data_IF_011019763883
#
_entry.id   IF_011019763883
#
_cell.length_a   1.000
_cell.length_b   1.000
_cell.length_c   1.000
_cell.angle_alpha   90.00
_cell.angle_beta   90.00
_cell.angle_gamma   90.00
#
_symmetry.space_group_name_H-M   'P 1'
#
loop_
_entity.id
_entity.type
_entity.pdbx_description
1 polymer ?
#
# COMPACT_ATOMS: atom_id res chain seq x y z
N UNK A 1 -7.54 -10.07 19.06
CA UNK A 1 -8.10 -8.99 19.00
C UNK A 1 -6.75 -7.57 19.18
N UNK A 2 -5.73 -7.48 17.83
CA UNK A 2 -4.90 -6.91 17.87
C UNK A 2 -5.27 -5.20 18.34
N UNK A 3 -5.32 -4.55 18.57
CA UNK A 3 -5.78 -2.90 19.16
C UNK A 3 -4.51 -2.38 17.89
N UNK A 4 -5.40 -2.06 16.58
CA UNK A 4 -4.31 -1.06 15.46
C UNK A 4 -4.24 0.03 16.25
N UNK A 5 -2.79 0.32 17.05
CA UNK A 5 -2.89 1.90 17.91
C UNK A 5 -2.29 2.56 16.63
N UNK A 6 -3.52 3.28 16.09
CA UNK A 6 -3.09 4.04 15.04
C UNK A 6 -2.56 5.64 15.77
N UNK A 7 -1.68 5.81 15.47
CA UNK A 7 -1.35 7.28 15.77
C UNK A 7 -1.24 8.62 14.95
N UNK A 8 -1.20 9.47 15.28
CA UNK A 8 -2.09 10.79 14.14
C UNK A 8 -1.12 11.63 13.95
N UNK A 9 -1.40 13.14 13.24
CA UNK A 9 -1.20 14.04 12.78
C UNK A 9 -0.72 14.46 10.95
N UNK A 10 -0.64 16.24 10.74
CA UNK A 10 -0.23 15.80 9.41
C UNK A 10 0.18 17.67 8.81
N UNK A 11 1.50 17.51 8.18
CA UNK A 11 2.08 18.77 7.96
C UNK A 11 1.51 19.90 7.26
N UNK A 12 0.47 20.84 7.63
CA UNK A 12 0.79 22.61 7.64
C UNK A 12 2.17 22.86 8.28
N UNK A 13 2.92 23.86 7.76
CA UNK A 13 3.89 24.74 8.50
C UNK A 13 3.89 24.47 10.33
N UNK A 14 4.77 23.26 10.92
CA UNK A 14 4.72 23.11 11.89
C UNK A 14 3.71 22.35 12.70
N UNK A 15 3.24 21.33 11.76
CA UNK A 15 2.31 20.34 12.74
C UNK A 15 2.46 19.12 11.71
N UNK A 16 3.02 18.03 12.88
CA UNK A 16 3.75 16.46 12.70
C UNK A 16 2.43 15.60 11.69
N UNK A 17 2.87 14.66 11.14
CA UNK A 17 1.98 13.75 10.68
C UNK A 17 1.59 12.11 11.24
N UNK A 18 0.67 12.06 10.86
CA UNK A 18 0.22 10.44 11.45
C UNK A 18 1.17 9.39 11.35
N UNK A 19 1.33 8.78 10.32
CA UNK A 19 2.78 8.50 9.90
C UNK A 19 3.78 8.97 9.73
N UNK A 20 3.75 10.30 10.69
CA UNK A 20 5.11 11.07 11.08
C UNK A 20 5.55 11.23 9.94
N UNK A 21 4.94 11.98 8.72
CA UNK A 21 6.28 12.54 7.24
C UNK A 21 6.93 13.66 8.38
N UNK A 22 8.15 13.11 7.26
CA UNK A 22 9.25 13.78 7.36
C UNK A 22 9.32 14.70 6.42
N UNK A 23 9.29 16.13 6.66
CA UNK A 23 9.88 16.92 5.74
C UNK A 23 10.24 16.26 4.20
N UNK A 24 11.69 15.39 4.73
CA UNK A 24 12.00 14.58 3.65
C UNK A 24 11.48 13.70 2.74
N UNK A 25 10.20 13.49 3.69
CA UNK A 25 9.68 12.99 2.46
C UNK A 25 7.92 13.49 1.35
N UNK A 26 8.03 15.15 1.59
CA UNK A 26 7.61 15.83 0.94
C UNK A 26 8.47 15.92 -0.30
N UNK A 27 7.66 16.02 -1.30
CA UNK A 27 8.41 17.03 -2.41
C UNK A 27 8.76 18.63 -2.26
N UNK A 28 10.04 19.04 -2.74
CA UNK A 28 10.35 20.63 -2.89
C UNK A 28 9.01 21.03 -3.79
N UNK A 29 8.36 22.80 -3.24
CA UNK A 29 8.17 23.54 -4.00
C UNK A 29 8.58 23.57 -5.19
N UNK A 30 8.17 22.91 -6.61
CA UNK A 30 8.54 23.09 -7.73
C UNK A 30 8.29 24.72 -8.22
N UNK A 31 9.80 25.43 -8.33
CA UNK A 31 9.47 27.03 -9.20
C UNK A 31 9.28 26.53 -10.25
N UNK A 32 8.62 27.60 -11.03
CA UNK A 32 8.38 27.88 -12.24
C UNK A 32 9.44 27.97 -13.54
N UNK A 33 9.49 28.24 -14.80
CA UNK A 33 10.94 28.69 -15.49
C UNK A 33 11.09 30.10 -16.04
N UNK A 34 9.64 30.74 -15.36
CA UNK A 34 9.93 32.26 -15.02
C UNK A 34 8.49 32.91 -14.42
N UNK A 35 8.37 33.91 -14.38
CA UNK A 35 7.46 34.76 -13.25
C UNK A 35 6.03 35.08 -14.18
N UNK A 36 6.53 35.20 -15.49
CA UNK A 36 5.40 34.94 -16.74
C UNK A 36 5.01 33.96 -16.78
N UNK A 37 5.08 32.74 -16.32
CA UNK A 37 4.46 31.42 -17.28
C UNK A 37 3.66 31.30 -17.07
N UNK A 38 2.42 31.18 -17.93
CA UNK A 38 1.02 30.80 -17.87
C UNK A 38 0.90 29.14 -17.28
N UNK A 39 1.50 28.74 -17.15
CA UNK A 39 1.61 27.19 -16.22
C UNK A 39 2.63 27.06 -14.91
N UNK A 40 2.81 28.74 -14.36
CA UNK A 40 3.61 28.93 -13.23
C UNK A 40 3.08 28.21 -11.99
N UNK A 41 2.17 27.55 -11.71
CA UNK A 41 1.15 27.64 -10.61
C UNK A 41 1.57 25.74 -10.82
N UNK A 42 2.57 25.01 -10.40
CA UNK A 42 3.00 23.89 -10.07
C UNK A 42 2.77 22.73 -8.95
N UNK A 43 1.75 22.00 -9.23
CA UNK A 43 1.75 21.05 -8.03
C UNK A 43 2.58 20.01 -8.25
N UNK A 44 3.35 19.26 -7.15
CA UNK A 44 4.24 18.57 -7.05
C UNK A 44 3.50 17.07 -6.54
N UNK A 45 3.62 16.18 -7.26
CA UNK A 45 3.23 14.51 -6.77
C UNK A 45 4.23 14.00 -6.27
N UNK A 46 4.54 13.57 -5.38
CA UNK A 46 5.37 12.09 -5.21
C UNK A 46 4.68 11.25 -4.55
N UNK A 47 5.44 10.53 -5.10
CA UNK A 47 4.35 8.93 -5.16
C UNK A 47 6.10 7.96 -4.73
N UNK A 48 5.66 7.01 -3.82
CA UNK A 48 7.07 5.74 -3.34
C UNK A 48 6.52 4.68 -3.47
N UNK A 49 7.72 3.81 -4.16
CA UNK A 49 6.71 2.10 -4.27
C UNK A 49 7.46 1.66 -2.56
N UNK A 50 6.66 0.18 -2.27
CA UNK A 50 7.60 -0.55 -1.28
C UNK A 50 8.98 -0.37 -1.71
N UNK A 51 9.67 -1.20 -0.38
CA UNK A 51 10.83 -1.92 -0.64
C UNK A 51 10.55 -3.26 -1.39
N UNK A 52 12.09 -3.27 -2.11
CA UNK A 52 12.04 -4.76 -2.47
C UNK A 52 13.52 -4.84 -1.70
N UNK A 53 14.19 -6.08 -1.72
CA UNK A 53 14.91 -6.45 -0.84
C UNK A 53 16.59 -5.85 -1.19
N UNK A 54 17.83 -5.13 -0.48
CA UNK A 54 19.13 -4.53 -0.42
C UNK A 54 20.05 -5.13 -1.21
N UNK A 55 19.68 -5.82 -2.23
CA UNK A 55 20.41 -6.12 -3.49
C UNK A 55 19.35 -6.14 -4.75
N UNK A 56 18.39 -5.11 -4.77
CA UNK A 56 17.31 -5.16 -5.70
C UNK A 56 16.38 -6.84 -5.74
N UNK A 57 15.43 -6.42 -6.01
CA UNK A 57 14.82 -7.11 -6.52
C UNK A 57 13.93 -6.45 -7.20
N UNK A 58 13.34 -6.72 -8.55
CA UNK A 58 12.50 -6.81 -9.31
C UNK A 58 10.79 -7.03 -8.77
N UNK A 59 9.96 -5.88 -8.94
CA UNK A 59 8.75 -5.80 -8.66
C UNK A 59 7.40 -5.26 -7.79
N UNK A 60 8.39 -4.39 -6.79
CA UNK A 60 7.35 -3.86 -6.04
C UNK A 60 7.19 -2.46 -6.09
N UNK A 61 8.39 -1.45 -7.03
CA UNK A 61 8.17 -0.84 -8.28
C UNK A 61 7.11 -1.13 -9.19
N UNK A 62 6.98 -0.29 -10.35
CA UNK A 62 5.67 -0.60 -11.28
C UNK A 62 5.85 0.96 -12.06
N UNK A 63 4.82 1.10 -13.19
CA UNK A 63 4.31 2.04 -13.63
C UNK A 63 2.68 2.58 -13.78
N UNK A 64 3.01 3.62 -13.15
CA UNK A 64 2.03 4.71 -13.69
C UNK A 64 1.94 4.63 -15.07
N UNK A 65 0.32 4.41 -15.62
CA UNK A 65 -0.15 5.17 -16.94
C UNK A 65 -0.38 6.63 -16.54
N UNK A 66 -1.05 7.12 -15.93
CA UNK A 66 -1.07 8.47 -15.82
C UNK A 66 -1.28 8.63 -14.34
N UNK A 67 -1.12 10.26 -14.12
CA UNK A 67 -1.62 11.15 -13.09
C UNK A 67 -2.08 12.77 -13.19
N UNK A 68 -3.27 12.73 -13.04
CA UNK A 68 -4.37 13.61 -12.55
C UNK A 68 -4.61 14.54 -11.25
N UNK A 69 -4.81 15.95 -11.55
CA UNK A 69 -5.10 16.95 -10.38
C UNK A 69 -7.00 17.17 -10.77
N UNK A 70 -7.60 17.12 -10.05
CA UNK A 70 -9.15 17.71 -10.12
C UNK A 70 -9.02 19.14 -8.92
N UNK A 71 -10.06 19.63 -9.47
CA UNK A 71 -10.60 21.02 -8.47
C UNK A 71 -11.61 20.40 -7.37
N UNK A 72 -12.57 21.19 -6.67
CA UNK A 72 -13.39 20.92 -5.87
C UNK A 72 -15.19 20.80 -6.63
N UNK A 73 -14.75 20.91 -7.73
CA UNK A 73 -16.17 20.58 -8.65
C UNK A 73 -15.88 19.05 -9.10
N UNK A 74 -15.00 18.65 -9.39
CA UNK A 74 -14.32 17.78 -9.98
C UNK A 74 -14.21 18.17 -11.41
N UNK A 75 -13.41 19.15 -11.80
CA UNK A 75 -13.23 19.33 -12.94
C UNK A 75 -11.34 18.96 -13.43
N UNK A 76 -11.02 18.50 -13.96
CA UNK A 76 -9.03 18.44 -14.01
C UNK A 76 -9.17 19.56 -14.53
N UNK A 77 -7.69 19.62 -13.72
CA UNK A 77 -7.57 21.09 -13.59
C UNK A 77 -5.80 20.91 -14.34
N UNK A 78 -5.10 19.41 -14.08
CA UNK A 78 -3.57 19.11 -15.00
C UNK A 78 -3.40 18.01 -14.77
N UNK A 79 -2.87 17.48 -15.38
CA UNK A 79 -2.57 15.88 -16.01
C UNK A 79 -1.76 15.63 -16.58
N UNK A 80 -0.86 14.61 -16.99
CA UNK A 80 -0.25 13.91 -18.04
C UNK A 80 0.07 12.29 -18.00
N UNK A 81 -0.17 11.18 -19.08
CA UNK A 81 0.42 10.61 -19.00
C UNK A 81 1.88 9.90 -18.62
N UNK A 82 1.89 9.21 -18.04
CA UNK A 82 3.64 8.97 -17.36
C UNK A 82 4.01 7.54 -17.74
N UNK A 83 5.43 7.79 -18.07
CA UNK A 83 5.86 6.90 -19.00
C UNK A 83 6.98 5.90 -17.62
N UNK A 84 7.54 6.72 -16.84
CA UNK A 84 8.93 6.56 -16.32
C UNK A 84 8.11 5.59 -15.02
N UNK A 85 9.23 4.21 -14.96
CA UNK A 85 8.86 3.46 -14.16
C UNK A 85 9.63 4.19 -12.63
N UNK A 86 8.45 4.06 -11.52
CA UNK A 86 9.10 3.80 -9.92
C UNK A 86 9.54 2.67 -9.42
N UNK A 87 11.08 2.97 -9.22
CA UNK A 87 11.60 1.72 -8.91
C UNK A 87 11.29 1.18 -7.70
N UNK A 88 11.86 0.04 -7.25
CA UNK A 88 11.69 -0.26 -5.75
C UNK A 88 12.42 0.66 -4.65
N UNK A 89 11.50 0.94 -3.94
CA UNK A 89 12.09 1.50 -2.44
C UNK A 89 12.66 3.55 -2.97
N UNK A 90 12.28 3.36 -3.92
CA UNK A 90 12.75 4.47 -4.29
C UNK A 90 11.23 5.70 -4.55
N UNK A 91 11.35 7.04 -5.23
CA UNK A 91 10.34 7.83 -5.28
C UNK A 91 10.51 8.27 -6.77
N UNK A 92 9.38 8.97 -7.35
CA UNK A 92 9.13 9.93 -8.66
C UNK A 92 8.46 11.10 -8.36
N UNK A 93 9.02 12.17 -8.60
CA UNK A 93 8.28 13.07 -8.24
C UNK A 93 7.55 14.11 -9.39
N UNK A 94 6.24 13.74 -9.60
CA UNK A 94 4.91 14.13 -10.94
C UNK A 94 4.74 16.18 -10.65
N UNK A 95 5.33 16.46 -11.93
CA UNK A 95 4.93 17.90 -11.69
C UNK A 95 4.20 18.45 -12.67
N UNK A 96 2.70 18.31 -12.16
CA UNK A 96 1.50 19.12 -12.45
C UNK A 96 1.32 20.66 -12.56
N UNK A 97 1.37 21.05 -13.68
CA UNK A 97 1.64 22.84 -14.03
C UNK A 97 0.00 22.62 -14.47
N UNK A 98 -0.35 24.01 -13.74
CA UNK A 98 -1.98 24.75 -13.83
C UNK A 98 -2.05 26.16 -14.72
N UNK A 99 -3.39 26.59 -14.59
CA UNK A 99 -3.59 27.72 -15.00
C UNK A 99 -3.58 28.58 -13.74
N UNK A 100 -3.41 29.77 -13.62
CA UNK A 100 -3.96 31.19 -12.60
C UNK A 100 -5.27 30.50 -12.00
N UNK A 101 -5.81 30.43 -10.59
CA UNK A 101 -6.85 29.87 -9.86
C UNK A 101 -7.34 28.27 -9.96
N UNK A 102 -6.86 27.84 -9.94
CA UNK A 102 -6.50 26.31 -9.75
C UNK A 102 -5.97 25.91 -8.84
N UNK A 103 -6.97 25.02 -8.04
CA UNK A 103 -6.87 24.58 -6.64
C UNK A 103 -6.61 23.19 -7.06
N UNK A 104 -5.83 22.09 -6.82
CA UNK A 104 -5.56 20.67 -7.22
C UNK A 104 -5.98 20.14 -5.77
N UNK A 105 -7.45 19.94 -5.56
CA UNK A 105 -7.99 19.56 -4.49
C UNK A 105 -7.43 17.85 -4.19
N UNK A 106 -7.55 17.14 -5.23
CA UNK A 106 -7.25 16.06 -5.51
C UNK A 106 -6.86 14.83 -6.48
N UNK A 107 -6.26 14.36 -6.31
CA UNK A 107 -5.01 13.62 -7.31
C UNK A 107 -5.76 12.32 -7.63
N UNK A 108 -5.82 11.91 -8.75
CA UNK A 108 -5.74 10.81 -9.12
C UNK A 108 -4.56 10.00 -9.91
N UNK A 109 -4.33 8.56 -9.50
CA UNK A 109 -3.07 8.25 -10.43
C UNK A 109 -3.89 6.70 -11.20
N UNK A 110 -3.57 6.28 -11.96
CA UNK A 110 -3.65 5.17 -12.70
C UNK A 110 -2.84 4.05 -12.91
N UNK A 111 -3.08 2.49 -12.87
CA UNK A 111 -1.98 1.72 -13.10
C UNK A 111 -1.63 1.28 -14.36
N UNK A 112 -0.48 0.76 -14.51
CA UNK A 112 -0.25 0.56 -15.69
C UNK A 112 -0.12 -0.96 -15.88
N UNK A 113 -0.11 -1.87 -16.84
CA UNK A 113 0.75 -3.43 -16.74
C UNK A 113 1.51 -3.79 -15.42
N UNK A 114 2.38 -2.99 -15.77
CA UNK A 114 3.17 -2.99 -14.93
C UNK A 114 2.97 -2.86 -13.07
N UNK A 115 2.58 -3.64 -12.12
CA UNK A 115 1.54 -2.97 -11.21
C UNK A 115 2.65 -1.98 -10.27
N UNK A 116 2.21 -1.40 -9.29
CA UNK A 116 2.76 -1.30 -8.39
C UNK A 116 2.08 -0.91 -7.02
N UNK A 117 3.42 -1.60 -6.01
CA UNK A 117 2.91 -1.34 -4.53
C UNK A 117 3.40 -0.20 -4.05
N UNK A 118 2.30 0.68 -4.07
CA UNK A 118 2.41 2.25 -3.40
C UNK A 118 2.36 2.52 -1.91
N UNK A 119 3.60 2.66 -0.98
CA UNK A 119 3.82 2.73 0.35
C UNK A 119 3.21 4.00 0.79
N UNK A 120 3.61 5.26 -0.07
CA UNK A 120 2.74 6.47 0.31
C UNK A 120 3.45 7.84 -0.82
N UNK A 121 2.07 8.23 -0.50
CA UNK A 121 2.02 9.60 -1.85
C UNK A 121 2.07 10.78 -0.86
N UNK A 122 2.63 11.97 -1.34
CA UNK A 122 2.16 13.29 -0.85
C UNK A 122 2.36 14.21 -2.09
N UNK A 123 2.00 15.60 -1.71
CA UNK A 123 1.85 16.04 -2.45
C UNK A 123 2.35 18.10 -1.59
N UNK A 124 3.01 18.85 -2.69
CA UNK A 124 2.95 19.84 -2.26
C UNK A 124 2.56 21.04 -3.31
N UNK A 125 1.61 22.15 -3.20
CA UNK A 125 0.64 22.79 -4.17
C UNK A 125 1.07 24.36 -4.13
N UNK A 126 1.25 24.46 -5.43
CA UNK A 126 1.75 26.02 -5.68
C UNK A 126 1.51 27.04 -4.52
N UNK A 127 0.64 27.09 -3.54
CA UNK A 127 1.11 27.88 -2.01
C UNK A 127 1.99 27.67 -1.10
N UNK A 128 2.52 26.38 -1.21
CA UNK A 128 3.58 25.55 -0.54
C UNK A 128 2.38 25.15 0.71
N UNK A 129 1.36 24.22 0.80
CA UNK A 129 0.58 23.70 1.13
C UNK A 129 0.70 22.25 0.96
N UNK A 130 1.36 20.87 2.06
CA UNK A 130 1.70 19.83 1.69
C UNK A 130 1.08 19.05 2.12
N UNK A 131 0.49 17.72 2.25
CA UNK A 131 -0.30 16.87 2.30
C UNK A 131 0.46 15.52 2.22
N UNK A 132 0.02 14.35 2.58
CA UNK A 132 0.13 12.87 2.51
C UNK A 132 -0.61 12.11 2.90
N UNK A 133 -0.01 10.53 1.86
CA UNK A 133 -1.24 9.32 2.31
C UNK A 133 -0.04 8.32 2.32
N UNK A 134 -0.84 7.51 3.24
CA UNK A 134 0.35 6.18 3.25
C UNK A 134 -1.13 4.86 2.67
N UNK A 135 -0.23 4.05 2.57
CA UNK A 135 -0.76 2.42 2.19
C UNK A 135 -1.82 2.19 3.28
N UNK A 136 -1.31 2.32 4.16
CA UNK A 136 -2.54 1.74 5.49
C UNK A 136 -3.70 2.21 5.32
N UNK A 137 -3.93 3.42 4.28
CA UNK A 137 -5.51 3.58 4.29
C UNK A 137 -6.12 2.42 3.05
N UNK A 138 -5.44 1.46 2.48
CA UNK A 138 -5.72 0.34 1.62
C UNK A 138 -6.10 -0.32 2.14
N UNK A 139 -5.49 -0.97 3.44
CA UNK A 139 -5.53 -2.14 4.45
C UNK A 139 -6.81 -1.23 5.17
N UNK A 140 -7.33 -0.35 6.42
CA UNK A 140 -8.31 0.46 6.62
C UNK A 140 -10.00 0.28 5.85
N UNK A 141 -8.94 0.66 4.46
CA UNK A 141 -10.46 0.46 3.32
C UNK A 141 -10.62 -1.01 2.50
N UNK A 142 -10.02 -2.09 3.19
CA UNK A 142 -10.10 -3.27 2.56
C UNK A 142 -10.01 -3.59 1.05
N UNK A 143 -9.00 -2.41 0.51
CA UNK A 143 -8.42 -3.00 -0.59
C UNK A 143 -6.81 -3.02 -0.64
N UNK A 144 -6.42 -3.63 -1.82
CA UNK A 144 -5.23 -4.31 -1.69
C UNK A 144 -3.75 -4.18 -1.50
N UNK A 145 -3.41 -5.26 -0.34
CA UNK A 145 -2.73 -4.21 0.67
C UNK A 145 -1.00 -5.43 0.71
N UNK A 146 -0.05 -4.71 1.44
CA UNK A 146 1.14 -5.27 1.58
C UNK A 146 1.95 -4.91 2.56
N UNK A 147 3.10 -5.09 3.13
CA UNK A 147 3.54 -5.26 4.23
C UNK A 147 4.94 -4.03 2.99
N UNK A 148 5.46 -2.49 2.95
CA UNK A 148 6.04 -2.12 2.50
C UNK A 148 7.40 -2.14 2.81
N UNK A 149 8.17 -2.64 3.58
CA UNK A 149 9.25 -2.48 4.14
C UNK A 149 9.87 -0.99 4.41
N UNK A 150 8.85 0.11 3.95
CA UNK A 150 9.75 1.53 3.55
C UNK A 150 9.76 1.89 5.35
N UNK A 151 10.95 2.20 6.16
CA UNK A 151 10.76 2.90 7.38
C UNK A 151 10.81 4.28 7.35
N UNK A 152 9.46 4.83 7.98
CA UNK A 152 9.30 6.20 8.26
C UNK A 152 10.01 6.27 9.55
N UNK A 153 10.51 8.06 10.01
CA UNK A 153 11.41 8.59 10.83
C UNK A 153 10.92 8.21 12.15
N UNK A 154 9.40 7.39 12.88
CA UNK A 154 9.22 7.50 13.50
C UNK A 154 9.64 6.14 14.04
N UNK A 155 10.21 5.16 13.06
CA UNK A 155 10.63 3.79 13.00
C UNK A 155 9.25 2.76 12.71
N UNK A 156 8.65 2.92 12.05
CA UNK A 156 7.24 2.36 11.70
C UNK A 156 7.58 2.09 10.46
N UNK A 157 7.07 1.15 9.82
CA UNK A 157 6.86 0.54 8.25
C UNK A 157 4.86 0.82 7.94
N UNK A 158 4.77 1.78 6.98
CA UNK A 158 3.40 1.83 6.64
C UNK A 158 3.24 0.49 5.64
N UNK A 159 1.70 0.15 5.59
CA UNK A 159 1.49 -1.01 4.78
C UNK A 159 2.02 -0.11 2.95
N UNK A 160 2.08 -1.15 1.97
CA UNK A 160 1.66 -0.34 0.59
C UNK A 160 0.18 -0.67 0.13
N UNK A 161 -0.08 -0.24 -1.18
CA UNK A 161 -1.48 -0.61 -1.72
C UNK A 161 -1.07 -0.63 -3.27
N UNK A 162 -1.19 -1.90 -3.54
CA UNK A 162 -1.19 -2.69 -4.60
C UNK A 162 -2.25 -1.67 -5.85
N UNK A 163 -1.98 -1.42 -7.27
CA UNK A 163 -2.58 -0.51 -8.26
C UNK A 163 -1.87 -1.49 -9.63
N UNK A 164 -3.32 -2.08 -10.19
CA UNK A 164 -2.84 -2.50 -11.46
C UNK A 164 -3.61 -2.29 -12.33
N UNK A 165 -3.12 -2.08 -13.74
CA UNK A 165 -3.82 -1.58 -14.94
C UNK A 165 -3.42 -2.77 -16.06
N UNK A 166 -3.75 -4.14 -15.94
CA UNK A 166 -4.27 -5.09 -16.39
C UNK A 166 -5.57 -5.14 -16.52
N UNK A 167 -6.34 -5.51 -17.65
CA UNK A 167 -7.19 -5.43 -17.98
C UNK A 167 -7.64 -6.99 -17.64
N UNK A 168 -8.02 -7.54 -16.66
CA UNK A 168 -8.87 -8.72 -16.41
C UNK A 168 -9.97 -8.53 -15.70
N UNK A 169 -10.78 -9.59 -15.54
CA UNK A 169 -11.65 -9.70 -14.73
C UNK A 169 -12.04 -10.29 -13.18
N UNK A 170 -10.79 -10.97 -12.81
CA UNK A 170 -10.39 -11.64 -11.90
C UNK A 170 -9.30 -11.18 -10.97
N UNK A 171 -9.12 -9.70 -11.31
CA UNK A 171 -7.49 -8.87 -10.32
C UNK A 171 -8.55 -8.08 -9.44
N UNK A 172 -7.68 -8.63 -8.14
CA UNK A 172 -8.68 -7.43 -7.18
C UNK A 172 -7.64 -6.12 -7.10
N UNK A 173 -6.95 -6.03 -7.33
CA UNK A 173 -6.20 -4.79 -7.40
C UNK A 173 -7.21 -3.75 -8.24
N UNK A 174 -7.27 -2.40 -7.62
CA UNK A 174 -7.88 -1.40 -8.61
C UNK A 174 -7.35 -0.58 -10.00
N UNK A 175 -7.70 -0.68 -10.77
CA UNK A 175 -6.41 0.51 -11.69
C UNK A 175 -6.56 1.48 -11.50
N UNK A 176 -7.09 2.40 -10.97
CA UNK A 176 -6.76 3.85 -10.67
C UNK A 176 -7.43 4.51 -9.00
N UNK A 177 -6.69 4.79 -8.13
CA UNK A 177 -6.91 5.26 -7.10
C UNK A 177 -6.86 7.01 -7.06
N UNK A 178 -7.63 7.94 -6.51
CA UNK A 178 -8.26 8.83 -6.01
C UNK A 178 -8.31 9.79 -4.32
N UNK A 179 -7.50 10.37 -4.08
CA UNK A 179 -7.15 11.09 -3.33
C UNK A 179 -7.17 12.75 -2.54
N UNK A 180 -8.46 12.68 -1.53
CA UNK A 180 -8.09 14.51 -1.57
C UNK A 180 -8.19 14.21 -0.64
N UNK A 181 -6.92 15.42 -0.94
CA UNK A 181 -5.63 15.42 0.10
C UNK A 181 -6.19 15.99 1.52
N UNK A 182 -6.52 17.64 1.36
CA UNK A 182 -6.38 17.94 2.71
C UNK A 182 -7.79 17.07 3.78
N UNK A 183 -8.46 16.45 3.39
CA UNK A 183 -9.77 15.50 4.43
C UNK A 183 -8.69 14.54 5.30
N UNK A 184 -7.09 14.23 4.69
CA UNK A 184 -6.65 13.47 5.50
C UNK A 184 -5.54 13.67 6.48
N UNK A 185 -5.93 15.25 7.23
CA UNK A 185 -5.32 16.30 8.23
C UNK A 185 -5.96 16.00 9.05
N UNK A 186 -5.40 15.51 10.51
CA UNK A 186 -5.80 15.82 11.39
C UNK A 186 -5.05 17.01 12.28
N UNK A 187 -6.57 18.20 12.50
CA UNK A 187 -6.18 19.63 12.88
C UNK A 187 -6.49 19.78 14.59
N UNK A 188 -6.95 18.83 15.08
CA UNK A 188 -7.26 18.84 16.25
C UNK A 188 -6.21 18.35 17.26
N UNK A 189 -5.26 17.70 16.50
CA UNK A 189 -4.54 16.61 17.23
C UNK A 189 -4.70 15.31 18.06
N UNK A 190 -6.49 15.14 17.77
CA UNK A 190 -7.24 13.93 18.30
C UNK A 190 -6.55 13.04 17.06
N UNK A 191 -6.68 11.65 18.06
CA UNK A 191 -6.75 10.30 17.24
C UNK A 191 -8.28 10.41 16.77
N UNK A 192 -7.95 10.16 15.41
CA UNK A 192 -9.53 9.87 15.05
C UNK A 192 -10.21 8.27 15.30
N UNK A 193 -11.65 8.32 15.50
CA UNK A 193 -12.23 7.13 16.13
C UNK A 193 -11.58 6.14 14.68
N UNK A 194 -12.12 5.05 15.00
CA UNK A 194 -11.97 3.93 13.51
C UNK A 194 -13.24 4.44 12.77
N UNK A 195 -14.20 4.52 13.24
CA UNK A 195 -15.78 5.23 12.39
C UNK A 195 -15.19 6.07 11.68
N UNK A 196 -14.58 7.36 12.00
CA UNK A 196 -14.21 8.71 11.03
C UNK A 196 -13.09 8.11 10.34
N UNK A 197 -12.11 7.22 10.42
CA UNK A 197 -10.60 7.20 9.66
C UNK A 197 -11.86 6.10 8.29
N UNK A 198 -13.22 5.42 8.57
CA UNK A 198 -13.60 4.25 7.78
C UNK A 198 -14.61 5.62 6.83
N UNK A 199 -14.74 6.72 7.28
CA UNK A 199 -15.91 7.76 6.92
C UNK A 199 -14.93 8.10 5.27
N UNK A 200 -13.64 8.10 5.45
CA UNK A 200 -12.90 8.28 4.75
C UNK A 200 -12.73 7.52 3.04
N UNK A 201 -13.42 6.07 3.31
CA UNK A 201 -13.22 5.38 2.24
C UNK A 201 -14.51 5.64 1.37
N UNK A 202 -14.31 5.30 0.10
CA UNK A 202 -15.28 5.90 -0.91
C UNK A 202 -15.99 7.11 -1.07
N UNK A 203 -14.92 8.56 -0.33
CA UNK A 203 -15.45 9.72 -0.26
C UNK A 203 -14.20 10.52 -0.07
N UNK A 204 -12.85 10.88 0.53
CA UNK A 204 -12.03 11.25 0.44
C UNK A 204 -10.70 10.54 0.01
N UNK A 205 -10.69 8.84 -0.17
CA UNK A 205 -10.12 8.14 -0.54
C UNK A 205 -11.46 6.93 -1.65
N UNK A 206 -10.76 7.27 -2.77
CA UNK A 206 -11.76 6.50 -3.61
C UNK A 206 -10.84 5.38 -4.53
N UNK A 207 -11.62 4.21 -5.33
CA UNK A 207 -11.13 3.34 -6.30
C UNK A 207 -11.82 3.41 -7.68
N UNK A 208 -10.59 2.99 -8.48
CA UNK A 208 -11.80 2.74 -9.79
C UNK A 208 -11.58 1.26 -10.42
N UNK A 209 -12.75 1.09 -10.74
CA UNK A 209 -12.07 -0.60 -12.20
C UNK A 209 -11.55 0.37 -13.68
N UNK A 210 -11.57 -0.39 -14.22
CA UNK A 210 -10.59 0.06 -15.88
C UNK A 210 -11.14 0.83 -16.44
N UNK A 211 -12.73 0.73 -16.37
CA UNK A 211 -13.39 1.60 -17.10
C UNK A 211 -13.81 2.69 -16.59
N UNK A 212 -13.04 3.40 -15.23
CA UNK A 212 -13.09 4.18 -14.52
C UNK A 212 -14.45 4.33 -13.86
N UNK A 213 -15.08 3.48 -13.51
CA UNK A 213 -16.35 3.42 -12.66
C UNK A 213 -15.48 2.94 -11.16
N UNK A 214 -16.37 4.12 -10.25
CA UNK A 214 -15.75 3.82 -8.83
C UNK A 214 -16.11 2.35 -7.91
N UNK A 215 -15.08 1.99 -7.08
CA UNK A 215 -15.63 0.61 -6.75
C UNK A 215 -15.81 0.53 -5.56
N UNK A 216 -16.88 0.12 -5.24
CA UNK A 216 -17.48 -0.40 -3.99
C UNK A 216 -16.93 -0.36 -2.84
N UNK A 217 -15.44 0.39 -2.22
CA UNK A 217 -14.91 -0.08 -1.09
C UNK A 217 -15.63 0.07 -0.08
N UNK A 218 -15.46 -1.12 0.48
CA UNK A 218 -16.40 -1.83 1.98
C UNK A 218 -16.47 -0.51 2.81
N UNK A 219 -17.21 0.59 2.75
CA UNK A 219 -17.93 1.46 3.72
C UNK A 219 -18.65 0.46 5.09
N UNK A 220 -18.34 0.94 6.12
CA UNK A 220 -19.47 0.15 6.84
C UNK A 220 -21.03 -0.26 7.23
N UNK A 221 -21.35 -0.78 5.69
CA UNK A 221 -22.36 -1.08 5.59
C UNK A 221 -22.68 -2.52 4.76
N UNK A 222 -22.99 -3.07 5.72
CA UNK A 222 -23.08 -4.83 5.21
C UNK A 222 -21.85 -5.76 5.46
N UNK A 223 -21.92 -5.74 6.78
CA UNK A 223 -21.73 -7.85 7.00
C UNK A 223 -22.85 -8.38 6.69
N UNK A 224 -23.06 -8.60 5.84
CA UNK A 224 -24.31 -9.27 5.38
C UNK A 224 -23.70 -10.85 5.99
N UNK A 225 -24.76 -10.92 6.87
CA UNK A 225 -25.09 -12.14 7.95
C UNK A 225 -26.01 -12.99 6.80
N UNK A 226 -25.20 -13.13 5.82
CA UNK A 226 -25.70 -14.41 4.87
C UNK A 226 -24.91 -15.79 5.85
N UNK A 227 -25.86 -16.35 6.66
CA UNK A 227 -26.64 -17.68 7.20
C UNK A 227 -26.42 -18.41 5.72
N UNK A 228 -25.57 -19.51 5.36
CA UNK A 228 -26.46 -20.31 4.77
C UNK A 228 -25.60 -20.49 3.13
N UNK A 229 -24.50 -20.46 3.28
CA UNK A 229 -23.94 -21.86 2.58
C UNK A 229 -22.62 -22.23 2.93
N UNK A 230 -21.97 -23.60 3.31
CA UNK A 230 -21.00 -23.95 3.53
C UNK A 230 -20.00 -24.20 1.74
N UNK A 231 -20.12 -22.77 0.70
CA UNK A 231 -19.03 -22.81 -0.02
C UNK A 231 -17.96 -23.18 0.53
N UNK A 232 -17.00 -23.65 0.54
CA UNK A 232 -15.33 -23.83 0.27
C UNK A 232 -15.43 -22.78 -0.15
N UNK A 233 -14.15 -22.23 0.41
CA UNK A 233 -13.95 -20.68 -0.56
C UNK A 233 -13.29 -21.22 -0.83
N UNK A 234 -13.42 -20.72 -2.99
CA UNK A 234 -12.26 -21.19 -3.80
C UNK A 234 -11.00 -20.60 -3.65
N UNK A 235 -9.90 -20.74 -3.49
CA UNK A 235 -8.70 -20.00 -3.11
C UNK A 235 -8.74 -19.14 -3.79
N UNK A 236 -8.81 -17.82 -3.61
CA UNK A 236 -8.67 -16.34 -4.16
C UNK A 236 -7.68 -16.71 -5.39
N UNK A 237 -7.92 -16.89 -6.71
CA UNK A 237 -7.52 -16.89 -8.18
C UNK A 237 -6.82 -15.76 -8.77
N UNK A 238 -5.59 -15.15 -8.52
CA UNK A 238 -5.54 -14.02 -9.47
C UNK A 238 -4.97 -12.50 -9.40
N UNK A 239 -4.81 -12.31 -7.97
CA UNK A 239 -3.45 -10.69 -7.99
C UNK A 239 -2.60 -11.61 -8.78
N UNK A 240 -2.22 -13.21 -9.11
CA UNK A 240 -2.13 -13.13 -10.63
C UNK A 240 -0.31 -13.43 -10.86
N UNK A 241 0.54 -13.38 -10.00
CA UNK A 241 2.11 -14.03 -9.65
C UNK A 241 1.57 -15.10 -8.85
N UNK A 242 1.87 -16.38 -8.76
CA UNK A 242 2.38 -16.99 -8.03
C UNK A 242 3.78 -16.18 -7.52
N UNK A 243 3.27 -15.70 -6.37
CA UNK A 243 5.58 -14.68 -5.92
C UNK A 243 5.86 -15.66 -5.10
N UNK A 244 6.47 -16.40 -5.88
CA UNK A 244 7.46 -16.96 -5.46
C UNK A 244 8.50 -16.47 -4.15
N UNK A 245 8.33 -15.47 -4.00
CA UNK A 245 9.50 -14.47 -3.28
C UNK A 245 9.13 -14.75 -1.48
N UNK A 246 10.24 -14.94 -0.73
CA UNK A 246 9.83 -14.94 0.50
C UNK A 246 10.49 -13.52 1.14
N UNK A 247 9.75 -12.95 1.88
CA UNK A 247 9.69 -11.60 2.64
C UNK A 247 10.27 -11.85 4.47
N UNK A 248 11.42 -11.79 4.83
CA UNK A 248 12.04 -11.77 6.03
C UNK A 248 12.22 -10.56 6.83
N UNK A 249 11.09 -10.52 7.82
CA UNK A 249 10.78 -9.28 8.43
C UNK A 249 11.44 -9.32 9.88
N UNK A 250 12.33 -8.44 10.58
CA UNK A 250 13.08 -8.07 11.85
C UNK A 250 11.58 -6.89 12.57
N UNK A 251 11.12 -6.53 12.30
CA UNK A 251 10.01 -5.19 12.56
C UNK A 251 8.94 -5.57 13.34
N UNK A 252 9.27 -5.12 14.32
CA UNK A 252 8.01 -5.39 15.74
C UNK A 252 6.41 -5.47 15.46
N UNK A 253 6.06 -4.20 13.65
CA UNK A 253 5.06 -3.94 13.51
C UNK A 253 4.60 -4.10 12.52
N UNK A 254 5.48 -5.43 12.01
CA UNK A 254 5.13 -6.45 10.82
C UNK A 254 5.12 -8.55 11.26
N UNK A 255 3.46 -8.50 11.57
CA UNK A 255 2.98 -9.76 11.90
C UNK A 255 2.75 -10.92 11.20
N UNK A 256 3.29 -11.86 10.56
CA UNK A 256 2.87 -12.85 9.83
C UNK A 256 1.76 -13.66 9.62
N UNK A 257 0.90 -13.77 11.24
CA UNK A 257 -0.23 -13.85 11.25
C UNK A 257 -1.20 -12.35 11.07
N UNK A 258 -1.16 -11.68 11.07
CA UNK A 258 -2.13 -10.59 10.78
C UNK A 258 -1.96 -10.39 9.21
N UNK A 259 -1.03 -10.57 8.69
CA UNK A 259 -0.62 -10.91 7.51
C UNK A 259 -1.67 -11.24 6.80
N UNK A 260 -1.69 -13.12 6.92
CA UNK A 260 -2.04 -14.30 6.61
C UNK A 260 -3.62 -14.23 6.54
N UNK A 261 -4.26 -13.83 7.88
CA UNK A 261 -5.50 -13.97 8.12
C UNK A 261 -6.37 -12.55 7.39
N UNK A 262 -5.91 -11.51 6.81
CA UNK A 262 -5.87 -10.39 5.84
C UNK A 262 -6.65 -10.70 4.57
N UNK A 263 -7.76 -10.58 4.71
CA UNK A 263 -8.05 -11.30 3.10
C UNK A 263 -7.88 -10.73 1.90
N UNK A 264 -7.70 -9.24 2.21
CA UNK A 264 -6.99 -8.39 1.12
C UNK A 264 -5.29 -8.16 1.02
N UNK A 265 -4.83 -8.76 1.91
CA UNK A 265 -2.93 -8.87 1.92
C UNK A 265 -2.91 -9.85 0.74
N UNK A 266 -1.81 -8.75 0.02
CA UNK A 266 -1.41 -9.75 -1.36
C UNK A 266 0.42 -9.39 -1.39
N UNK A 267 0.60 -10.62 -2.03
CA UNK A 267 2.18 -10.51 -1.80
C UNK A 267 3.20 -11.72 -1.96
N UNK A 268 4.43 -11.42 -1.59
CA UNK A 268 5.49 -12.99 -1.61
C UNK A 268 4.80 -13.56 -0.25
N UNK A 269 5.49 -14.59 0.36
CA UNK A 269 5.17 -15.74 1.37
C UNK A 269 5.82 -14.47 2.71
N UNK A 270 5.67 -14.59 3.64
CA UNK A 270 5.79 -13.43 4.58
C UNK A 270 6.38 -14.06 5.98
N UNK A 271 7.61 -14.30 6.15
CA UNK A 271 8.53 -14.49 8.08
C UNK A 271 8.47 -13.54 8.87
N UNK A 272 8.08 -13.29 9.66
CA UNK A 272 8.06 -12.55 11.13
C UNK A 272 8.99 -13.18 11.97
N UNK A 273 10.31 -12.10 12.21
CA UNK A 273 11.22 -12.93 12.97
C UNK A 273 10.94 -12.35 14.73
N UNK A 274 9.95 -11.77 14.80
CA UNK A 274 9.65 -11.40 16.02
C UNK A 274 8.17 -12.05 16.46
N UNK A 275 7.44 -12.34 15.41
CA UNK A 275 6.56 -13.50 15.95
C UNK A 275 7.31 -14.73 15.87
N UNK A 276 7.96 -15.01 15.31
CA UNK A 276 8.59 -16.41 14.84
C UNK A 276 7.38 -17.07 14.43
N UNK A 277 7.10 -16.90 13.03
CA UNK A 277 5.88 -16.96 12.37
C UNK A 277 6.19 -17.01 10.83
N UNK A 278 5.96 -18.05 10.16
CA UNK A 278 6.22 -18.12 8.69
C UNK A 278 4.47 -18.30 8.12
N UNK A 279 3.72 -17.44 7.25
CA UNK A 279 2.88 -17.25 6.37
C UNK A 279 2.95 -17.61 5.04
N UNK A 280 2.29 -18.62 4.42
CA UNK A 280 1.88 -19.17 3.17
C UNK A 280 1.19 -18.28 2.79
N UNK A 281 1.45 -17.02 1.86
CA UNK A 281 0.46 -15.73 1.34
C UNK A 281 -0.40 -16.49 -0.05
N UNK A 282 0.08 -17.61 -0.20
CA UNK A 282 -0.94 -18.39 -1.48
C UNK A 282 -1.93 -19.02 -0.67
N UNK A 283 -1.97 -20.10 0.20
CA UNK A 283 -2.80 -20.74 0.91
C UNK A 283 -3.54 -20.18 2.18
N UNK A 284 -2.89 -18.95 2.64
CA UNK A 284 -3.02 -18.41 4.04
C UNK A 284 -2.99 -19.43 5.42
N UNK A 285 -2.09 -20.40 4.98
CA UNK A 285 -1.52 -21.23 6.25
C UNK A 285 -0.45 -20.47 6.92
N UNK A 286 -0.41 -20.75 8.21
CA UNK A 286 0.81 -20.56 9.10
C UNK A 286 1.22 -21.52 10.06
N UNK A 287 3.19 -21.32 9.46
CA UNK A 287 3.77 -22.54 10.46
C UNK A 287 4.64 -21.40 11.68
N UNK A 288 4.95 -22.16 12.39
CA UNK A 288 5.99 -21.42 13.16
C UNK A 288 7.59 -21.58 12.83
N UNK A 289 8.22 -20.93 12.87
CA UNK A 289 9.79 -21.00 12.98
C UNK A 289 10.28 -21.71 13.39
N UNK A 290 10.92 -22.39 12.66
CA UNK A 290 12.02 -23.81 14.02
C UNK A 290 13.30 -23.04 14.56
N UNK A 291 13.38 -23.85 15.24
CA UNK A 291 14.27 -23.13 16.90
C UNK A 291 14.91 -24.54 17.94
N UNK A 292 15.23 -24.18 19.07
CA UNK A 292 16.05 -24.96 19.89
C UNK A 292 14.59 -25.99 20.22
N UNK A 293 13.79 -25.52 20.45
CA UNK A 293 12.88 -25.49 21.26
C UNK A 293 11.69 -26.83 20.37
N UNK A 294 11.62 -26.18 18.65
CA UNK A 294 10.69 -26.65 17.54
C UNK A 294 11.35 -27.05 16.72
N UNK A 295 11.34 -28.11 16.44
CA UNK A 295 12.85 -29.10 15.60
C UNK A 295 11.76 -29.72 14.75
N UNK A 296 10.32 -29.62 14.39
CA UNK A 296 9.51 -30.21 13.14
C UNK A 296 8.10 -29.84 13.42
N UNK A 297 7.66 -29.69 12.09
CA UNK A 297 6.54 -29.09 11.38
C UNK A 297 6.46 -27.75 11.90
N UNK A 298 7.96 -26.78 11.81
CA UNK A 298 8.51 -25.64 11.44
C UNK A 298 8.95 -25.19 10.14
N UNK A 299 9.17 -24.18 9.88
CA UNK A 299 9.30 -23.18 9.36
C UNK A 299 10.99 -22.89 9.23
N UNK A 300 11.83 -23.44 8.61
CA UNK A 300 13.51 -23.11 8.47
C UNK A 300 13.65 -21.92 7.32
N UNK A 301 13.85 -20.69 8.59
CA UNK A 301 14.76 -19.53 7.92
C UNK A 301 15.85 -19.56 7.17
N UNK A 302 16.69 -20.59 7.39
CA UNK A 302 18.32 -21.12 6.79
C UNK A 302 18.16 -21.25 5.61
N UNK A 303 17.51 -22.40 5.46
CA UNK A 303 17.28 -23.59 3.98
C UNK A 303 16.09 -23.14 3.66
N UNK A 304 15.26 -22.07 3.80
CA UNK A 304 13.98 -21.28 3.50
C UNK A 304 13.14 -23.06 3.01
N UNK A 305 12.78 -24.06 3.94
CA UNK A 305 12.20 -25.15 3.85
C UNK A 305 11.22 -25.69 5.32
N UNK A 306 9.76 -26.07 4.70
CA UNK A 306 9.90 -26.43 6.01
C UNK A 306 10.03 -28.43 6.17
N UNK A 307 10.79 -27.92 8.00
CA UNK A 307 10.99 -29.49 8.60
C UNK A 307 9.85 -29.96 8.77
N UNK A 308 9.49 -31.31 8.06
CA UNK A 308 8.72 -32.28 8.94
C UNK A 308 9.32 -33.23 9.73
N UNK A 309 8.02 -33.44 10.87
CA UNK A 309 8.70 -34.68 11.85
C UNK A 309 8.85 -35.43 11.67
N UNK A 310 9.30 -36.45 11.65
CA UNK A 310 9.45 -37.47 11.11
C UNK A 310 8.67 -39.10 11.87
N UNK A 311 7.91 -39.20 11.19
CA UNK A 311 6.62 -40.12 10.59
C UNK A 311 5.58 -39.99 9.58
N UNK A 312 4.58 -40.83 9.53
CA UNK A 312 3.87 -41.31 8.32
C UNK A 312 3.03 -39.76 8.18
N UNK A 313 3.28 -38.29 8.67
CA UNK A 313 2.17 -37.25 8.59
C UNK A 313 2.68 -36.62 7.40
N UNK A 314 2.03 -37.01 6.39
CA UNK A 314 2.26 -35.46 5.04
C UNK A 314 1.63 -34.39 5.53
N UNK A 315 2.60 -33.71 5.92
CA UNK A 315 2.54 -31.96 6.47
C UNK A 315 0.89 -31.78 5.39
N UNK A 316 -0.05 -31.02 6.67
CA UNK A 316 -0.83 -30.02 5.75
C UNK A 316 -0.56 -29.00 4.82
N UNK A 317 0.53 -28.39 5.66
CA UNK A 317 0.64 -27.05 4.86
C UNK A 317 2.45 -27.52 3.80
N UNK A 318 2.43 -26.80 2.80
CA UNK A 318 3.91 -26.54 1.94
C UNK A 318 4.23 -25.28 1.66
N UNK A 319 5.07 -25.16 2.67
CA UNK A 319 6.50 -23.95 2.74
C UNK A 319 6.61 -24.16 1.15
N UNK A 320 6.58 -22.75 0.23
CA UNK A 320 7.17 -22.84 -1.14
C UNK A 320 8.44 -22.61 -0.62
N UNK A 321 9.20 -23.00 -2.28
CA UNK A 321 10.52 -22.86 -2.56
C UNK A 321 10.27 -21.18 -3.06
N UNK A 322 11.41 -20.62 -2.38
CA UNK A 322 11.65 -19.26 -2.59
C UNK A 322 12.47 -18.70 -4.04
N UNK A 323 11.99 -18.02 -4.60
CA UNK A 323 13.16 -17.79 -6.15
C UNK A 323 13.99 -16.72 -5.87
N UNK A 324 13.36 -15.85 -4.56
CA UNK A 324 14.32 -15.01 -3.85
C UNK A 324 13.73 -14.64 -2.69
N UNK A 325 14.51 -13.92 -1.77
CA UNK A 325 14.32 -13.25 0.13
C UNK A 325 15.10 -12.15 -0.44
N UNK A 326 14.07 -11.56 0.60
CA UNK A 326 13.73 -10.02 0.84
C UNK A 326 14.63 -10.23 2.16
N UNK A 327 15.17 -9.19 2.82
CA UNK A 327 14.93 -8.79 4.30
C UNK A 327 14.85 -7.61 4.74
N UNK A 328 14.02 -7.06 5.65
CA UNK A 328 13.70 -6.05 6.27
C UNK A 328 13.91 -6.00 7.70
#
# INVERSE_FOLDING_TARGET
MAHVIINVIGIVSGVVGIWGFAESRLPPKAQPKSPSDPNKYITTVRVVAGLDGTNGMSHAGGHLSAIMNFDANGNQVSGHSVSERIEDGVHLDFKLASREGAQPITTQIRGDVDNVCIALMSTTWPDDSKFGWTGDWANICGLPSYYSGIIMENGKSPACMWIDGRYNNKHQAPYAIQVTWHDFLSTSGKIPSESEVKMLCGTSFKAYNYALEELPIPTNRLVSTSSGSNKKRDPSTHMGRSDDRLVVSSLSDQNATALCEMPHSYGPDFVSLEEGIYCNMETRETLLLCSSDITGDCFDVESTSHVIRDGEHKPRIHARNPTNIIYW
#
